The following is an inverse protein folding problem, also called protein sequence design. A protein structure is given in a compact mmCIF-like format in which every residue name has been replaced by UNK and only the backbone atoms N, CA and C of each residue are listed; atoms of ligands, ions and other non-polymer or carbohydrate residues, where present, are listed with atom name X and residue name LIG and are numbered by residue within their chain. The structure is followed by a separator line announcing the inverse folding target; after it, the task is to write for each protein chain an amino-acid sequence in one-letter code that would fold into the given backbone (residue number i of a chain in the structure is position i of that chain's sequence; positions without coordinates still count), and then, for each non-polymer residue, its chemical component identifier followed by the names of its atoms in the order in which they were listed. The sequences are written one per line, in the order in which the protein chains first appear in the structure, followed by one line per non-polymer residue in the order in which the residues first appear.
data_IF_123104752446
#
_entry.id   IF_123104752446
#
_cell.length_a   1.000
_cell.length_b   1.000
_cell.length_c   1.000
_cell.angle_alpha   90.00
_cell.angle_beta   90.00
_cell.angle_gamma   90.00
#
_symmetry.space_group_name_H-M   'P 1'
#
loop_
_entity.id
_entity.type
_entity.pdbx_description
1 polymer ?
2 non-polymer ?
3 water ?
#
# COMPACT_ATOMS: atom_id res chain seq x y z
N UNK A 7 13.36 -0.83 -23.55
CA UNK A 7 12.98 -1.79 -22.51
C UNK A 7 13.62 -3.19 -22.69
N UNK A 8 13.48 -4.08 -21.70
CA UNK A 8 13.89 -5.50 -21.87
C UNK A 8 12.97 -6.32 -22.80
N UNK A 9 13.56 -7.22 -23.59
CA UNK A 9 12.84 -8.26 -24.33
C UNK A 9 12.68 -9.46 -23.41
N UNK A 10 11.52 -10.10 -23.41
CA UNK A 10 11.25 -11.27 -22.56
C UNK A 10 10.67 -12.43 -23.39
N UNK A 11 10.99 -13.68 -23.02
CA UNK A 11 10.45 -14.86 -23.71
C UNK A 11 8.93 -14.75 -23.91
N UNK A 12 8.17 -14.57 -22.83
CA UNK A 12 6.68 -14.63 -22.87
C UNK A 12 5.85 -13.35 -23.07
N UNK A 13 6.43 -12.14 -22.99
CA UNK A 13 5.63 -10.90 -23.03
C UNK A 13 6.28 -9.79 -23.87
N UNK A 14 5.43 -8.89 -24.36
CA UNK A 14 5.87 -7.62 -24.97
C UNK A 14 5.64 -6.45 -24.01
N UNK A 15 6.72 -5.73 -23.71
CA UNK A 15 6.73 -4.60 -22.80
C UNK A 15 6.39 -3.27 -23.50
N UNK A 16 5.30 -2.63 -23.06
CA UNK A 16 4.74 -1.43 -23.65
C UNK A 16 5.14 -0.21 -22.80
N UNK A 17 4.21 0.38 -22.05
CA UNK A 17 4.44 1.65 -21.39
C UNK A 17 5.25 1.45 -20.11
N UNK A 18 5.96 2.49 -19.74
CA UNK A 18 6.59 2.59 -18.46
C UNK A 18 5.49 3.09 -17.48
N UNK A 19 5.34 2.41 -16.36
CA UNK A 19 4.39 2.75 -15.32
C UNK A 19 5.05 3.31 -14.07
N UNK A 20 6.31 2.96 -13.87
CA UNK A 20 7.03 3.27 -12.63
C UNK A 20 8.52 3.11 -12.82
N UNK A 21 9.27 3.83 -11.99
CA UNK A 21 10.72 3.92 -12.07
C UNK A 21 11.21 4.09 -10.64
N UNK A 22 12.28 3.39 -10.32
CA UNK A 22 13.00 3.56 -9.08
C UNK A 22 14.46 3.80 -9.43
N UNK A 23 15.23 4.18 -8.44
CA UNK A 23 16.67 4.28 -8.63
C UNK A 23 17.25 3.04 -9.30
N UNK A 24 16.72 1.86 -8.94
CA UNK A 24 17.15 0.56 -9.47
C UNK A 24 16.16 -0.24 -10.35
N UNK A 25 14.86 0.06 -10.26
CA UNK A 25 13.82 -0.78 -10.91
C UNK A 25 12.95 -0.02 -11.87
N UNK A 26 12.29 -0.75 -12.73
CA UNK A 26 11.39 -0.13 -13.67
C UNK A 26 10.24 -1.09 -13.87
N UNK A 27 9.02 -0.54 -13.86
CA UNK A 27 7.83 -1.34 -14.01
C UNK A 27 7.18 -1.00 -15.33
N UNK A 28 7.10 -1.98 -16.22
CA UNK A 28 6.41 -1.80 -17.50
C UNK A 28 5.08 -2.53 -17.46
N UNK A 29 4.11 -1.98 -18.18
CA UNK A 29 2.92 -2.70 -18.59
C UNK A 29 3.30 -3.72 -19.68
N UNK A 30 2.52 -4.79 -19.78
CA UNK A 30 2.88 -5.83 -20.74
C UNK A 30 1.68 -6.65 -21.14
N UNK A 31 1.76 -7.10 -22.39
CA UNK A 31 0.77 -7.90 -23.06
C UNK A 31 1.51 -9.21 -23.25
N UNK A 32 0.81 -10.31 -22.95
CA UNK A 32 1.36 -11.67 -23.14
C UNK A 32 1.48 -11.93 -24.63
N UNK A 33 2.62 -12.48 -25.08
CA UNK A 33 2.82 -12.80 -26.51
C UNK A 33 2.01 -14.08 -26.77
N UNK A 34 1.22 -14.06 -27.84
CA UNK A 34 0.19 -15.10 -28.09
C UNK A 34 -0.90 -15.15 -26.99
N UNK A 35 -1.67 -14.07 -26.90
CA UNK A 35 -2.80 -13.94 -25.95
C UNK A 35 -3.29 -12.51 -25.91
N UNK A 36 -2.38 -11.53 -25.89
CA UNK A 36 -2.65 -10.07 -26.03
C UNK A 36 -3.75 -9.41 -25.17
N UNK A 37 -4.89 -10.06 -25.01
CA UNK A 37 -5.91 -9.67 -24.03
C UNK A 37 -5.41 -9.91 -22.59
N UNK A 38 -4.43 -10.84 -22.41
CA UNK A 38 -3.74 -11.06 -21.13
C UNK A 38 -2.70 -9.94 -20.91
N UNK A 39 -2.85 -9.25 -19.78
CA UNK A 39 -2.13 -8.01 -19.52
C UNK A 39 -1.58 -8.09 -18.12
N UNK A 40 -0.31 -7.73 -17.95
CA UNK A 40 0.33 -7.75 -16.64
C UNK A 40 1.12 -6.47 -16.42
N UNK A 41 1.54 -6.25 -15.19
CA UNK A 41 2.60 -5.27 -14.88
C UNK A 41 3.86 -6.09 -14.53
N UNK A 42 5.00 -5.69 -15.12
CA UNK A 42 6.26 -6.40 -14.86
C UNK A 42 7.31 -5.47 -14.22
N UNK A 43 7.67 -5.75 -12.97
CA UNK A 43 8.79 -5.04 -12.35
C UNK A 43 10.15 -5.67 -12.71
N UNK A 44 11.02 -4.84 -13.31
CA UNK A 44 12.37 -5.25 -13.71
C UNK A 44 13.47 -4.66 -12.85
N UNK A 45 14.31 -5.52 -12.30
CA UNK A 45 15.43 -5.11 -11.46
C UNK A 45 16.70 -5.85 -11.88
N UNK A 46 17.76 -5.10 -12.14
CA UNK A 46 19.04 -5.64 -12.50
C UNK A 46 19.58 -6.41 -11.32
N UNK A 47 20.14 -7.59 -11.62
CA UNK A 47 20.76 -8.46 -10.61
C UNK A 47 21.94 -7.77 -9.91
N UNK A 48 22.72 -6.99 -10.66
CA UNK A 48 23.83 -6.23 -10.08
C UNK A 48 23.46 -5.30 -8.93
N UNK A 49 22.22 -4.83 -8.90
CA UNK A 49 21.75 -3.98 -7.79
C UNK A 49 21.41 -4.73 -6.49
N UNK A 50 21.46 -6.07 -6.49
CA UNK A 50 20.95 -6.84 -5.33
C UNK A 50 22.03 -7.41 -4.41
N UNK A 51 21.71 -7.43 -3.11
CA UNK A 51 22.49 -8.17 -2.15
C UNK A 51 22.18 -9.61 -2.50
N UNK A 52 23.19 -10.30 -3.06
CA UNK A 52 23.10 -11.74 -3.41
C UNK A 52 22.56 -12.60 -2.25
N UNK A 53 21.85 -13.69 -2.59
CA UNK A 53 21.12 -14.49 -1.61
C UNK A 53 21.08 -15.97 -2.00
N UNK A 54 20.91 -16.86 -1.03
CA UNK A 54 20.59 -18.28 -1.30
C UNK A 54 19.49 -18.42 -2.39
N UNK A 55 19.56 -19.50 -3.18
CA UNK A 55 18.45 -19.90 -4.06
C UNK A 55 17.29 -20.38 -3.18
N UNK A 56 17.61 -21.23 -2.20
CA UNK A 56 16.66 -21.60 -1.14
C UNK A 56 15.87 -20.35 -0.73
N UNK A 57 16.57 -19.37 -0.14
CA UNK A 57 15.92 -18.22 0.51
C UNK A 57 15.06 -17.37 -0.38
N UNK A 58 15.53 -17.11 -1.61
CA UNK A 58 14.82 -16.25 -2.53
C UNK A 58 13.53 -16.88 -3.08
N UNK A 59 13.66 -18.12 -3.55
CA UNK A 59 12.52 -18.85 -4.11
C UNK A 59 11.53 -19.11 -3.00
N UNK A 60 12.05 -19.28 -1.78
CA UNK A 60 11.22 -19.48 -0.63
C UNK A 60 10.35 -18.26 -0.40
N UNK A 61 10.97 -17.08 -0.47
CA UNK A 61 10.27 -15.82 -0.38
C UNK A 61 9.28 -15.56 -1.54
N UNK A 62 9.65 -15.94 -2.76
CA UNK A 62 8.72 -15.85 -3.89
C UNK A 62 7.54 -16.81 -3.74
N UNK A 63 7.78 -18.02 -3.23
CA UNK A 63 6.67 -18.94 -2.93
C UNK A 63 5.69 -18.27 -1.97
N UNK A 64 6.24 -17.61 -0.95
CA UNK A 64 5.44 -16.96 0.09
C UNK A 64 4.64 -15.77 -0.45
N UNK A 65 5.23 -14.99 -1.36
CA UNK A 65 4.53 -13.84 -1.95
C UNK A 65 3.44 -14.27 -2.90
N UNK A 66 3.69 -15.34 -3.64
CA UNK A 66 2.71 -15.84 -4.60
C UNK A 66 1.51 -16.45 -3.88
N UNK A 67 1.72 -16.90 -2.64
CA UNK A 67 0.62 -17.43 -1.83
C UNK A 67 -0.19 -16.36 -1.13
N UNK A 68 0.17 -15.08 -1.28
CA UNK A 68 -0.52 -13.95 -0.65
C UNK A 68 -1.51 -13.50 -1.70
N UNK A 69 -2.64 -14.22 -1.74
CA UNK A 69 -3.65 -14.10 -2.80
C UNK A 69 -4.98 -13.60 -2.20
N UNK A 70 -5.38 -12.37 -2.57
CA UNK A 70 -6.58 -11.75 -2.06
C UNK A 70 -7.16 -10.80 -3.09
N UNK A 71 -8.51 -10.71 -3.17
CA UNK A 71 -9.12 -9.77 -4.19
C UNK A 71 -8.64 -8.31 -4.08
N UNK A 72 -8.27 -7.87 -2.86
CA UNK A 72 -7.70 -6.52 -2.63
C UNK A 72 -6.21 -6.50 -2.28
N UNK A 73 -5.47 -7.39 -2.93
CA UNK A 73 -4.01 -7.39 -2.92
C UNK A 73 -3.52 -7.74 -4.32
N UNK A 74 -2.53 -7.01 -4.79
CA UNK A 74 -2.03 -7.21 -6.13
C UNK A 74 -1.35 -8.54 -6.07
N UNK A 75 -1.70 -9.36 -7.03
CA UNK A 75 -1.16 -10.69 -7.11
C UNK A 75 0.18 -10.66 -7.79
N UNK A 76 1.13 -11.38 -7.19
CA UNK A 76 2.32 -11.79 -7.86
C UNK A 76 1.99 -13.07 -8.59
N UNK A 77 1.96 -12.97 -9.92
CA UNK A 77 1.54 -14.07 -10.78
C UNK A 77 2.71 -15.04 -11.04
N UNK A 78 3.85 -14.52 -11.42
CA UNK A 78 4.99 -15.33 -11.79
C UNK A 78 6.30 -14.57 -11.49
N UNK A 79 7.40 -15.30 -11.55
CA UNK A 79 8.72 -14.78 -11.26
C UNK A 79 9.62 -15.40 -12.29
N UNK A 80 10.30 -14.55 -13.06
CA UNK A 80 11.19 -14.97 -14.11
C UNK A 80 12.50 -14.21 -13.97
N UNK A 81 13.49 -14.61 -14.77
CA UNK A 81 14.81 -13.97 -14.73
C UNK A 81 15.54 -14.33 -15.98
N UNK A 82 16.52 -13.50 -16.35
CA UNK A 82 17.39 -13.83 -17.44
C UNK A 82 18.83 -13.57 -17.03
N UNK A 83 19.67 -13.34 -18.00
CA UNK A 83 21.05 -13.09 -17.76
C UNK A 83 21.32 -11.82 -16.93
N UNK A 84 20.47 -10.80 -17.05
CA UNK A 84 20.72 -9.52 -16.35
C UNK A 84 19.75 -9.19 -15.24
N UNK A 85 18.50 -9.61 -15.37
CA UNK A 85 17.47 -9.07 -14.51
C UNK A 85 16.68 -10.14 -13.88
N UNK A 86 15.92 -9.72 -12.83
CA UNK A 86 14.76 -10.44 -12.33
C UNK A 86 13.44 -9.73 -12.76
N UNK A 87 12.38 -10.54 -12.85
CA UNK A 87 11.08 -10.09 -13.35
C UNK A 87 10.03 -10.54 -12.40
N UNK A 88 9.34 -9.56 -11.80
CA UNK A 88 8.26 -9.85 -10.87
C UNK A 88 7.04 -9.51 -11.70
N UNK A 89 6.24 -10.55 -12.03
CA UNK A 89 5.12 -10.44 -12.95
C UNK A 89 3.85 -10.36 -12.16
N UNK A 90 3.20 -9.20 -12.26
CA UNK A 90 2.08 -8.88 -11.37
C UNK A 90 0.77 -8.68 -12.12
N UNK A 91 -0.34 -8.86 -11.41
CA UNK A 91 -1.67 -8.44 -11.83
C UNK A 91 -1.64 -6.98 -12.21
N UNK A 92 -2.04 -6.64 -13.41
CA UNK A 92 -2.12 -5.24 -13.84
C UNK A 92 -3.39 -4.57 -13.28
N UNK A 93 -3.24 -3.43 -12.63
CA UNK A 93 -4.31 -2.57 -12.18
C UNK A 93 -4.41 -1.31 -13.09
N UNK A 94 -5.48 -1.24 -13.87
CA UNK A 94 -5.63 -0.27 -14.92
C UNK A 94 -6.13 1.07 -14.44
N UNK A 95 -6.58 1.18 -13.18
CA UNK A 95 -6.98 2.46 -12.60
C UNK A 95 -5.90 3.35 -12.00
N UNK A 96 -4.67 2.87 -11.96
CA UNK A 96 -3.59 3.66 -11.38
C UNK A 96 -3.70 3.66 -9.89
N UNK A 97 -3.03 4.61 -9.25
CA UNK A 97 -2.87 4.57 -7.82
C UNK A 97 -3.97 5.33 -7.12
N UNK A 98 -4.25 4.99 -5.85
CA UNK A 98 -5.30 5.64 -5.07
C UNK A 98 -4.93 7.09 -4.75
N UNK A 99 -3.64 7.44 -4.78
CA UNK A 99 -3.26 8.83 -4.51
C UNK A 99 -3.75 9.81 -5.64
N UNK A 100 -3.48 9.52 -6.92
CA UNK A 100 -4.02 10.29 -8.03
C UNK A 100 -5.56 10.33 -7.89
N UNK A 101 -6.15 9.16 -7.61
CA UNK A 101 -7.61 9.06 -7.64
C UNK A 101 -8.29 10.07 -6.69
N UNK A 102 -7.81 10.16 -5.46
CA UNK A 102 -8.32 11.07 -4.49
C UNK A 102 -8.01 12.48 -4.91
N UNK A 103 -6.76 12.73 -5.22
CA UNK A 103 -6.33 14.10 -5.46
C UNK A 103 -6.95 14.76 -6.69
N UNK A 104 -7.15 14.00 -7.75
CA UNK A 104 -7.79 14.58 -8.92
C UNK A 104 -9.27 14.81 -8.70
N UNK A 105 -9.89 14.10 -7.75
CA UNK A 105 -11.30 14.32 -7.35
C UNK A 105 -11.41 15.20 -6.10
N UNK A 106 -10.29 15.75 -5.62
CA UNK A 106 -10.23 16.51 -4.38
C UNK A 106 -10.59 15.66 -3.14
N UNK A 107 -11.86 15.24 -2.98
CA UNK A 107 -12.26 14.34 -1.89
C UNK A 107 -13.14 13.23 -2.44
N UNK A 108 -13.38 12.23 -1.59
CA UNK A 108 -14.29 11.16 -1.86
C UNK A 108 -15.42 11.32 -0.87
N UNK A 109 -16.65 11.08 -1.32
CA UNK A 109 -17.71 11.20 -0.36
C UNK A 109 -17.72 9.96 0.51
N UNK A 110 -18.24 10.13 1.72
CA UNK A 110 -18.31 9.05 2.70
C UNK A 110 -18.73 7.71 2.13
N UNK A 111 -19.71 7.68 1.24
CA UNK A 111 -20.23 6.39 0.73
C UNK A 111 -19.13 5.61 0.01
N UNK A 112 -18.33 6.32 -0.79
CA UNK A 112 -17.24 5.73 -1.57
C UNK A 112 -16.09 5.37 -0.64
N UNK A 113 -15.72 6.29 0.24
CA UNK A 113 -14.69 6.03 1.23
C UNK A 113 -14.99 4.68 1.92
N UNK A 114 -16.27 4.46 2.22
CA UNK A 114 -16.71 3.31 3.00
C UNK A 114 -16.47 2.03 2.27
N UNK A 115 -16.87 1.99 1.01
CA UNK A 115 -16.64 0.83 0.18
C UNK A 115 -15.16 0.57 0.16
N UNK A 116 -14.37 1.61 -0.11
CA UNK A 116 -12.91 1.43 -0.17
C UNK A 116 -12.31 0.90 1.14
N UNK A 117 -12.74 1.45 2.28
CA UNK A 117 -12.21 1.00 3.57
C UNK A 117 -12.53 -0.45 3.87
N UNK A 118 -13.73 -0.90 3.54
CA UNK A 118 -14.07 -2.31 3.75
C UNK A 118 -13.29 -3.24 2.80
N UNK A 119 -12.95 -2.77 1.61
CA UNK A 119 -12.04 -3.54 0.74
C UNK A 119 -10.64 -3.61 1.36
N UNK A 120 -10.15 -2.49 1.84
CA UNK A 120 -8.80 -2.47 2.41
C UNK A 120 -8.74 -3.21 3.74
N UNK A 121 -9.85 -3.23 4.48
CA UNK A 121 -9.85 -3.87 5.80
C UNK A 121 -9.96 -5.36 5.65
N UNK A 122 -10.63 -5.80 4.61
CA UNK A 122 -10.77 -7.22 4.40
C UNK A 122 -9.40 -7.78 4.03
N UNK A 123 -8.65 -7.06 3.19
CA UNK A 123 -7.22 -7.39 2.94
C UNK A 123 -6.36 -7.41 4.23
N UNK A 124 -6.58 -6.42 5.08
CA UNK A 124 -5.74 -6.28 6.25
C UNK A 124 -6.02 -7.38 7.29
N UNK A 125 -7.29 -7.73 7.47
CA UNK A 125 -7.67 -8.86 8.32
C UNK A 125 -7.08 -10.21 7.90
N UNK A 126 -7.20 -10.52 6.62
CA UNK A 126 -6.53 -11.65 6.01
C UNK A 126 -5.04 -11.66 6.37
N UNK A 127 -4.35 -10.55 6.15
CA UNK A 127 -2.91 -10.43 6.40
C UNK A 127 -2.61 -10.51 7.88
N UNK A 128 -3.50 -9.95 8.69
CA UNK A 128 -3.30 -9.97 10.14
C UNK A 128 -3.36 -11.43 10.66
N UNK A 129 -4.37 -12.18 10.21
CA UNK A 129 -4.45 -13.64 10.44
C UNK A 129 -3.13 -14.35 10.20
N UNK A 130 -2.44 -13.99 9.12
CA UNK A 130 -1.12 -14.57 8.82
C UNK A 130 0.10 -13.91 9.46
N UNK A 131 -0.08 -13.06 10.48
CA UNK A 131 1.05 -12.35 11.09
C UNK A 131 1.94 -11.60 10.09
N UNK A 132 1.34 -11.13 9.00
CA UNK A 132 2.00 -10.24 8.04
C UNK A 132 1.53 -8.83 8.41
N UNK A 133 2.47 -7.89 8.50
CA UNK A 133 2.25 -6.59 9.15
C UNK A 133 3.45 -5.65 8.94
N UNK A 134 3.49 -4.54 9.69
CA UNK A 134 4.46 -3.39 9.54
C UNK A 134 4.61 -2.93 8.10
N UNK A 135 3.50 -2.53 7.51
CA UNK A 135 3.50 -2.16 6.10
C UNK A 135 3.94 -0.68 5.93
N UNK A 136 3.89 -0.21 4.69
CA UNK A 136 4.07 1.17 4.33
C UNK A 136 2.80 1.43 3.53
N UNK A 137 1.68 1.46 4.25
CA UNK A 137 0.37 1.71 3.66
C UNK A 137 0.22 3.19 3.34
N UNK A 138 -0.05 3.48 2.09
CA UNK A 138 -0.35 4.81 1.67
C UNK A 138 -1.05 4.76 0.30
N UNK A 139 -1.74 5.84 -0.07
CA UNK A 139 -2.50 5.77 -1.31
C UNK A 139 -1.67 5.53 -2.57
N UNK A 140 -0.37 5.81 -2.48
CA UNK A 140 0.56 5.59 -3.60
C UNK A 140 0.90 4.12 -3.84
N UNK A 141 0.79 3.30 -2.79
CA UNK A 141 0.95 1.87 -2.87
C UNK A 141 -0.38 1.12 -2.94
N UNK A 142 -1.52 1.85 -3.02
CA UNK A 142 -2.78 1.22 -3.23
C UNK A 142 -3.19 1.49 -4.64
N UNK A 143 -3.52 0.45 -5.40
CA UNK A 143 -3.94 0.58 -6.81
C UNK A 143 -5.41 0.22 -7.05
N UNK A 144 -5.89 0.59 -8.23
CA UNK A 144 -7.29 0.45 -8.62
C UNK A 144 -7.42 -0.52 -9.78
N UNK A 145 -8.30 -1.49 -9.59
CA UNK A 145 -8.58 -2.49 -10.61
C UNK A 145 -9.02 -1.87 -11.89
N UNK A 146 -9.91 -0.86 -11.82
CA UNK A 146 -10.18 0.06 -12.98
C UNK A 146 -10.67 1.46 -12.49
N UNK A 147 -11.01 2.38 -13.39
CA UNK A 147 -11.80 3.59 -12.94
C UNK A 147 -13.30 3.27 -12.78
N UNK A 148 -13.80 2.32 -13.57
CA UNK A 148 -15.14 1.72 -13.42
C UNK A 148 -15.31 0.89 -12.14
N UNK A 149 -16.06 1.43 -11.16
CA UNK A 149 -16.41 0.68 -9.94
C UNK A 149 -15.17 -0.07 -9.37
N UNK A 150 -14.13 0.70 -8.98
CA UNK A 150 -12.81 0.18 -8.72
C UNK A 150 -12.70 -0.72 -7.49
N UNK A 151 -11.91 -1.75 -7.63
CA UNK A 151 -11.50 -2.56 -6.52
C UNK A 151 -10.09 -2.09 -6.19
N UNK A 152 -9.88 -1.71 -4.94
CA UNK A 152 -8.53 -1.33 -4.48
C UNK A 152 -7.65 -2.59 -4.29
N UNK A 153 -6.35 -2.44 -4.56
CA UNK A 153 -5.38 -3.53 -4.51
C UNK A 153 -4.16 -3.06 -3.76
N UNK A 154 -3.85 -3.67 -2.62
CA UNK A 154 -2.59 -3.31 -1.91
C UNK A 154 -1.43 -3.77 -2.73
N UNK A 155 -0.43 -2.92 -2.88
CA UNK A 155 0.81 -3.20 -3.63
C UNK A 155 2.07 -3.07 -2.74
N UNK A 156 3.15 -3.72 -3.15
CA UNK A 156 4.43 -3.63 -2.45
C UNK A 156 5.41 -2.97 -3.40
N UNK A 157 5.59 -1.66 -3.22
CA UNK A 157 6.44 -0.81 -4.10
C UNK A 157 7.91 -0.93 -3.75
N UNK A 158 8.23 -1.66 -2.68
CA UNK A 158 9.59 -1.78 -2.21
C UNK A 158 9.92 -3.23 -1.95
N UNK A 159 10.12 -3.98 -3.03
CA UNK A 159 10.72 -5.32 -2.99
C UNK A 159 11.83 -5.42 -1.90
N UNK A 160 11.73 -6.44 -1.04
CA UNK A 160 12.51 -6.54 0.21
C UNK A 160 12.97 -7.98 0.57
N UNK A 161 13.52 -8.11 1.78
CA UNK A 161 13.87 -9.39 2.44
C UNK A 161 15.05 -10.16 1.81
N UNK A 162 14.81 -11.03 0.83
CA UNK A 162 15.89 -11.77 0.15
C UNK A 162 16.17 -11.29 -1.28
N UNK A 163 15.46 -10.25 -1.71
CA UNK A 163 15.79 -9.53 -2.93
C UNK A 163 16.05 -8.07 -2.56
N UNK A 164 16.50 -7.80 -1.33
CA UNK A 164 16.90 -6.44 -0.92
C UNK A 164 18.14 -6.01 -1.68
N UNK A 165 18.34 -4.69 -1.86
CA UNK A 165 19.63 -4.18 -2.41
C UNK A 165 20.85 -4.25 -1.44
N UNK A 166 22.05 -4.22 -2.01
CA UNK A 166 23.36 -4.15 -1.28
C UNK A 166 23.42 -2.97 -0.30
N UNK A 167 22.90 -1.83 -0.73
CA UNK A 167 22.78 -0.63 0.12
C UNK A 167 21.37 -0.56 0.74
N UNK A 168 21.05 -1.55 1.57
CA UNK A 168 19.79 -1.59 2.34
C UNK A 168 19.94 -0.67 3.57
N UNK A 169 21.06 -0.80 4.30
CA UNK A 169 21.35 0.08 5.47
C UNK A 169 21.56 1.58 5.14
N UNK A 170 21.70 1.92 3.85
CA UNK A 170 21.71 3.31 3.39
C UNK A 170 20.48 3.72 2.60
N UNK A 171 19.40 2.95 2.65
CA UNK A 171 18.16 3.29 1.93
C UNK A 171 17.08 3.62 2.94
N UNK A 172 16.41 4.76 2.74
CA UNK A 172 15.46 5.32 3.69
C UNK A 172 14.05 4.79 3.47
N UNK A 173 13.45 4.23 4.52
CA UNK A 173 12.16 3.55 4.43
C UNK A 173 11.08 4.31 5.22
N UNK A 174 9.84 4.25 4.72
CA UNK A 174 8.65 4.94 5.30
C UNK A 174 8.31 6.28 4.63
N UNK A 175 7.02 6.63 4.46
CA UNK A 175 6.68 8.04 4.29
C UNK A 175 6.21 8.55 5.63
N UNK A 176 6.72 9.70 6.04
CA UNK A 176 6.40 10.10 7.38
C UNK A 176 4.97 10.66 7.52
N UNK A 177 4.32 11.07 6.43
CA UNK A 177 2.91 11.48 6.51
C UNK A 177 1.95 10.32 6.76
N UNK A 178 2.37 9.09 6.54
CA UNK A 178 1.51 7.91 6.77
C UNK A 178 1.99 7.04 7.93
N UNK A 179 3.20 7.30 8.42
CA UNK A 179 3.77 6.56 9.55
C UNK A 179 3.19 6.96 10.91
N UNK A 180 2.81 5.93 11.64
CA UNK A 180 2.35 6.04 13.01
C UNK A 180 3.40 6.72 13.85
N UNK A 181 2.99 7.64 14.75
CA UNK A 181 4.10 8.39 15.41
C UNK A 181 5.03 7.52 16.26
N UNK A 182 4.49 6.51 16.94
CA UNK A 182 5.37 5.58 17.67
C UNK A 182 6.46 5.00 16.73
N UNK A 183 6.09 4.80 15.46
CA UNK A 183 7.01 4.28 14.48
C UNK A 183 8.16 5.22 14.25
N UNK A 184 7.85 6.47 13.92
CA UNK A 184 8.91 7.47 13.75
C UNK A 184 9.71 7.80 15.02
N UNK A 185 9.30 7.32 16.22
CA UNK A 185 9.93 7.68 17.52
C UNK A 185 9.87 6.56 18.59
N UNK A 188 10.49 0.57 19.07
CA UNK A 188 9.58 -0.37 19.72
C UNK A 188 8.11 -0.02 19.44
N UNK A 189 7.49 -0.81 18.56
CA UNK A 189 6.10 -0.57 18.10
C UNK A 189 5.54 -1.76 17.30
N UNK A 190 4.35 -2.22 17.64
CA UNK A 190 3.77 -3.39 16.98
C UNK A 190 2.98 -3.08 15.66
N UNK A 191 2.22 -4.06 15.18
CA UNK A 191 1.45 -3.93 13.95
C UNK A 191 0.24 -3.01 14.07
N UNK A 192 -0.03 -2.47 15.24
CA UNK A 192 -1.05 -1.44 15.38
C UNK A 192 -0.68 -0.15 14.62
N UNK A 193 0.57 -0.03 14.14
CA UNK A 193 0.91 1.06 13.24
C UNK A 193 0.14 1.00 11.95
N UNK A 194 -0.23 -0.21 11.51
CA UNK A 194 -1.03 -0.31 10.29
C UNK A 194 -2.41 0.28 10.48
N UNK A 195 -2.96 0.21 11.68
CA UNK A 195 -4.27 0.79 11.90
C UNK A 195 -4.24 2.32 11.85
N UNK A 196 -3.24 2.94 12.46
CA UNK A 196 -2.96 4.35 12.24
C UNK A 196 -3.01 4.75 10.78
N UNK A 197 -2.39 3.91 9.96
CA UNK A 197 -2.20 4.21 8.55
C UNK A 197 -3.48 4.25 7.80
N UNK A 198 -4.30 3.23 8.05
CA UNK A 198 -5.66 3.17 7.61
C UNK A 198 -6.42 4.44 7.97
N UNK A 199 -6.23 4.95 9.17
CA UNK A 199 -6.82 6.20 9.59
C UNK A 199 -6.41 7.35 8.72
N UNK A 200 -5.12 7.44 8.45
CA UNK A 200 -4.58 8.52 7.59
C UNK A 200 -5.20 8.44 6.19
N UNK A 201 -5.33 7.23 5.66
CA UNK A 201 -5.87 7.07 4.35
C UNK A 201 -7.38 7.46 4.30
N UNK A 202 -8.16 7.02 5.29
CA UNK A 202 -9.53 7.43 5.37
C UNK A 202 -9.63 8.96 5.45
N UNK A 203 -8.88 9.58 6.37
CA UNK A 203 -8.86 11.02 6.54
C UNK A 203 -8.49 11.73 5.24
N UNK A 204 -7.46 11.24 4.56
CA UNK A 204 -7.06 11.81 3.29
C UNK A 204 -8.21 11.65 2.25
N UNK A 205 -8.91 10.53 2.23
CA UNK A 205 -10.03 10.38 1.32
C UNK A 205 -11.23 11.37 1.60
N UNK A 206 -11.55 11.63 2.86
CA UNK A 206 -12.70 12.46 3.19
C UNK A 206 -12.40 13.94 3.17
N UNK A 207 -11.19 14.28 3.61
CA UNK A 207 -10.81 15.68 3.74
C UNK A 207 -9.81 16.17 2.69
N UNK A 208 -9.20 15.24 1.93
CA UNK A 208 -8.34 15.59 0.79
C UNK A 208 -6.82 15.61 1.01
N UNK A 209 -6.39 15.62 2.26
CA UNK A 209 -4.97 15.60 2.58
C UNK A 209 -4.74 14.85 3.90
N UNK A 210 -3.59 14.19 4.08
CA UNK A 210 -3.30 13.56 5.38
C UNK A 210 -3.33 14.54 6.58
N UNK A 211 -3.68 14.07 7.79
CA UNK A 211 -3.77 14.97 8.92
C UNK A 211 -2.56 15.88 9.11
N UNK A 212 -1.36 15.43 8.73
CA UNK A 212 -0.14 16.13 9.02
C UNK A 212 0.45 16.81 7.81
N UNK A 213 -0.30 16.88 6.70
CA UNK A 213 0.12 17.71 5.54
C UNK A 213 0.71 19.06 5.96
N UNK A 214 1.79 19.47 5.32
CA UNK A 214 2.65 20.56 5.83
C UNK A 214 3.46 21.22 4.70
N UNK A 215 3.73 22.53 4.84
CA UNK A 215 4.65 23.22 3.94
C UNK A 215 6.08 22.62 4.03
N UNK A 216 6.54 22.38 5.25
CA UNK A 216 7.91 21.99 5.53
C UNK A 216 8.05 20.77 6.49
N UNK A 217 9.26 20.18 6.50
CA UNK A 217 9.65 19.09 7.41
C UNK A 217 9.66 19.42 8.89
N UNK A 218 9.97 20.66 9.26
CA UNK A 218 9.98 20.97 10.69
C UNK A 218 8.54 21.05 11.12
N UNK A 219 7.74 21.65 10.26
CA UNK A 219 6.29 21.68 10.47
C UNK A 219 5.76 20.24 10.65
N UNK A 220 6.17 19.35 9.76
CA UNK A 220 5.73 17.97 9.83
C UNK A 220 6.11 17.30 11.14
N UNK A 221 7.35 17.54 11.57
CA UNK A 221 7.94 16.90 12.74
C UNK A 221 7.18 17.35 13.97
N UNK A 222 7.01 18.67 14.11
CA UNK A 222 6.14 19.31 15.09
C UNK A 222 4.86 18.53 15.34
N UNK A 223 4.17 18.21 14.25
CA UNK A 223 2.88 17.54 14.28
C UNK A 223 3.02 16.09 14.67
N UNK A 224 4.06 15.42 14.16
CA UNK A 224 4.24 14.03 14.51
C UNK A 224 4.55 13.93 16.00
N UNK A 225 5.42 14.80 16.51
CA UNK A 225 5.79 14.73 17.94
C UNK A 225 4.73 15.31 18.85
N UNK A 226 3.78 16.10 18.37
CA UNK A 226 2.73 16.71 19.23
C UNK A 226 1.87 15.67 19.97
N UNK A 227 1.25 16.07 21.07
CA UNK A 227 0.29 15.18 21.77
C UNK A 227 -1.19 15.56 21.54
N UNK A 228 -1.44 16.64 20.81
CA UNK A 228 -2.80 17.00 20.40
C UNK A 228 -3.51 15.88 19.68
N UNK A 229 -4.72 15.61 20.09
CA UNK A 229 -5.59 14.78 19.31
C UNK A 229 -5.81 15.47 17.97
N UNK A 230 -5.94 14.64 16.95
CA UNK A 230 -6.19 15.12 15.59
C UNK A 230 -7.63 15.66 15.48
N UNK A 231 -7.72 16.94 15.10
CA UNK A 231 -9.01 17.61 14.87
C UNK A 231 -9.57 17.26 13.51
N UNK A 232 -10.74 16.67 13.43
CA UNK A 232 -11.41 16.50 12.12
C UNK A 232 -11.96 17.82 11.60
N UNK A 233 -11.63 18.22 10.36
CA UNK A 233 -12.29 19.41 9.80
C UNK A 233 -13.82 19.37 9.87
N UNK A 234 -14.46 20.54 9.87
CA UNK A 234 -15.91 20.65 10.09
C UNK A 234 -16.72 20.04 8.97
N UNK A 235 -16.29 20.28 7.74
CA UNK A 235 -16.94 19.68 6.58
C UNK A 235 -15.96 18.77 5.83
N UNK A 236 -16.47 17.77 5.12
CA UNK A 236 -17.86 17.31 5.19
C UNK A 236 -18.21 16.79 6.56
N UNK A 237 -19.49 16.88 6.91
CA UNK A 237 -19.96 16.27 8.12
C UNK A 237 -20.15 14.85 7.74
N UNK A 238 -19.82 13.99 8.69
CA UNK A 238 -19.78 12.57 8.49
C UNK A 238 -20.66 11.89 9.55
N UNK A 239 -21.08 10.66 9.26
CA UNK A 239 -21.90 9.91 10.23
C UNK A 239 -21.16 9.72 11.55
N UNK A 240 -21.91 9.59 12.63
CA UNK A 240 -21.31 9.35 13.94
C UNK A 240 -20.36 8.11 13.94
N UNK A 241 -20.70 7.09 13.13
CA UNK A 241 -19.90 5.87 13.03
C UNK A 241 -18.53 6.08 12.34
N UNK A 242 -18.54 6.78 11.21
CA UNK A 242 -17.33 7.11 10.48
C UNK A 242 -16.35 7.92 11.36
N UNK A 243 -16.90 8.89 12.07
CA UNK A 243 -16.16 9.77 12.95
C UNK A 243 -15.57 8.97 14.17
N UNK A 244 -16.34 8.00 14.65
CA UNK A 244 -15.91 7.12 15.74
C UNK A 244 -14.74 6.30 15.27
N UNK A 245 -14.87 5.69 14.11
CA UNK A 245 -13.83 4.84 13.55
C UNK A 245 -12.52 5.63 13.39
N UNK A 246 -12.65 6.75 12.69
CA UNK A 246 -11.55 7.63 12.34
C UNK A 246 -10.86 8.18 13.57
N UNK A 247 -11.61 8.53 14.61
CA UNK A 247 -10.97 9.07 15.81
C UNK A 247 -10.14 8.01 16.48
N UNK A 248 -10.63 6.79 16.39
CA UNK A 248 -10.04 5.67 17.05
C UNK A 248 -8.91 5.03 16.22
N UNK A 249 -8.86 5.25 14.90
CA UNK A 249 -7.66 4.91 14.14
C UNK A 249 -6.56 5.93 14.43
N UNK A 250 -6.90 7.19 14.56
CA UNK A 250 -5.95 8.28 14.68
C UNK A 250 -5.61 8.69 16.12
N UNK A 251 -5.71 7.70 17.03
CA UNK A 251 -5.30 7.84 18.40
C UNK A 251 -3.78 7.59 18.46
N UNK A 252 -3.06 8.52 19.08
CA UNK A 252 -1.60 8.48 19.14
C UNK A 252 -1.01 7.37 20.06
N UNK A 253 -1.55 7.20 21.26
CA UNK A 253 -1.13 6.11 22.15
C UNK A 253 -1.65 4.80 21.52
N UNK A 254 -0.73 3.94 20.99
CA UNK A 254 -1.16 2.66 20.41
C UNK A 254 -2.01 1.80 21.37
N UNK A 255 -1.68 1.82 22.66
CA UNK A 255 -2.51 1.18 23.70
C UNK A 255 -3.96 1.67 23.64
N UNK A 256 -4.13 2.98 23.46
CA UNK A 256 -5.45 3.61 23.39
C UNK A 256 -6.16 3.45 22.00
N UNK A 257 -5.41 3.16 20.93
CA UNK A 257 -5.93 3.00 19.57
C UNK A 257 -6.77 1.75 19.46
N UNK A 258 -7.71 1.78 18.53
CA UNK A 258 -8.61 0.66 18.29
C UNK A 258 -7.83 -0.65 18.05
N UNK A 259 -8.38 -1.73 18.58
CA UNK A 259 -7.88 -3.07 18.35
C UNK A 259 -8.23 -3.51 16.92
N UNK A 260 -7.50 -4.50 16.42
CA UNK A 260 -7.82 -5.12 15.15
C UNK A 260 -9.18 -5.79 15.19
N UNK A 261 -9.46 -6.48 16.31
CA UNK A 261 -10.76 -7.12 16.54
C UNK A 261 -11.88 -6.09 16.42
N UNK A 262 -11.74 -4.94 17.07
CA UNK A 262 -12.76 -3.89 17.01
C UNK A 262 -12.88 -3.20 15.67
N UNK A 263 -11.73 -3.02 15.01
CA UNK A 263 -11.67 -2.45 13.68
C UNK A 263 -12.46 -3.31 12.72
N UNK A 264 -12.18 -4.61 12.71
CA UNK A 264 -12.87 -5.53 11.80
C UNK A 264 -14.36 -5.70 12.09
N UNK A 265 -14.76 -5.67 13.37
CA UNK A 265 -16.19 -5.71 13.74
C UNK A 265 -16.85 -4.35 13.82
N UNK A 266 -16.14 -3.27 13.49
CA UNK A 266 -16.71 -1.92 13.60
C UNK A 266 -17.88 -1.74 12.61
N UNK A 267 -19.01 -1.18 13.10
CA UNK A 267 -20.18 -1.03 12.24
C UNK A 267 -19.91 -0.34 10.89
N UNK A 268 -19.25 0.81 10.89
CA UNK A 268 -18.93 1.55 9.65
C UNK A 268 -18.17 0.71 8.65
N UNK A 269 -17.37 -0.22 9.11
CA UNK A 269 -16.59 -1.03 8.20
C UNK A 269 -17.43 -2.16 7.64
N UNK A 270 -18.59 -2.43 8.24
CA UNK A 270 -19.38 -3.64 8.00
C UNK A 270 -18.47 -4.86 8.28
N UNK A 271 -17.96 -5.47 7.21
CA UNK A 271 -17.52 -6.86 7.18
C UNK A 271 -18.70 -7.82 7.45
N UNK A 272 -19.81 -7.41 6.87
CA UNK A 272 -20.98 -8.23 6.55
C UNK A 272 -21.53 -7.43 5.35
N UNK A 273 -20.71 -7.40 4.28
CA UNK A 273 -21.00 -6.66 3.05
C UNK A 273 -22.20 -7.30 2.35
#
# INVERSE_FOLDING_TARGET
AGPGWGPPRLDGFILTERLGSGTYATVYKAYAKKDTREVVAIKCVAKKSLNKASVENLLTEIEILKGIRHPHIVQLKDFQWDSDNIYLIMEFCAGGDLSRFIHTRRILPEKVARVFMQQLASALQFLHERNISHLDLKPQNILLSSLEKPHLKLADFGFAQHMSPWDEKHVLRGSPLYMAPEMVCQRQYDARVDLWSMGVILYEALFGQPPFASRSFSELEEKIRSNRVIELPLRPLLSRDCRDLLQRLLERDPSRRISFQDFFAHPWVDLEHMPS
#
